data_IF_335018967123
#
_entry.id   IF_335018967123
#
_cell.length_a   1.000
_cell.length_b   1.000
_cell.length_c   1.000
_cell.angle_alpha   90.00
_cell.angle_beta   90.00
_cell.angle_gamma   90.00
#
_symmetry.space_group_name_H-M   'P 1'
#
loop_
_entity.id
_entity.type
_entity.pdbx_description
1 polymer ?
#
# COMPACT_ATOMS: atom_id res chain seq x y z
N UNK A 1 -17.21 -22.54 9.34
CA UNK A 1 -18.28 -21.57 9.62
C UNK A 1 -18.27 -19.96 10.04
N UNK A 2 -17.27 -19.93 11.33
CA UNK A 2 -16.80 -19.09 11.76
C UNK A 2 -16.01 -17.76 11.26
N UNK A 3 -14.99 -18.40 10.58
CA UNK A 3 -14.45 -17.20 10.36
C UNK A 3 -14.93 -16.30 8.99
N UNK A 4 -15.85 -17.04 8.30
CA UNK A 4 -16.49 -16.29 7.30
C UNK A 4 -17.79 -15.79 7.81
N UNK A 5 -18.58 -15.61 9.18
CA UNK A 5 -19.57 -15.02 9.75
C UNK A 5 -18.77 -13.89 10.04
N UNK A 6 -17.09 -14.00 10.82
CA UNK A 6 -16.27 -12.93 10.75
C UNK A 6 -16.19 -12.05 9.46
N UNK A 7 -15.82 -12.46 8.50
CA UNK A 7 -15.66 -11.98 7.30
C UNK A 7 -16.99 -10.78 6.71
N UNK A 8 -18.38 -11.66 6.60
CA UNK A 8 -19.90 -10.95 7.02
C UNK A 8 -19.53 -9.67 7.46
N UNK A 9 -19.61 -9.85 9.07
CA UNK A 9 -19.34 -8.68 9.77
C UNK A 9 -18.70 -7.57 9.31
N UNK A 10 -17.45 -7.74 8.81
CA UNK A 10 -15.83 -7.12 8.63
C UNK A 10 -16.65 -5.95 7.07
N UNK A 11 -17.37 -6.97 6.47
CA UNK A 11 -17.88 -6.09 5.31
C UNK A 11 -19.06 -5.02 5.47
N UNK A 12 -20.02 -5.68 6.81
CA UNK A 12 -21.43 -5.37 7.09
C UNK A 12 -20.44 -3.58 7.73
N UNK A 13 -19.21 -3.61 8.47
CA UNK A 13 -18.79 -2.26 8.95
C UNK A 13 -17.81 -1.63 8.23
N UNK A 14 -17.82 -1.78 6.15
CA UNK A 14 -17.57 -1.22 5.76
C UNK A 14 -15.80 -1.48 5.50
N UNK A 15 -15.32 -2.47 6.00
CA UNK A 15 -14.06 -2.74 5.76
C UNK A 15 -13.29 -3.12 4.75
N UNK A 16 -12.28 -2.72 4.01
CA UNK A 16 -12.23 -3.28 2.82
C UNK A 16 -11.75 -4.74 2.80
N UNK A 17 -11.65 -5.10 1.18
CA UNK A 17 -11.59 -7.06 1.16
C UNK A 17 -10.37 -7.36 1.20
N UNK A 18 -9.01 -6.04 1.12
CA UNK A 18 -7.69 -6.46 1.45
C UNK A 18 -7.67 -6.50 3.08
N UNK A 19 -8.36 -6.07 3.81
CA UNK A 19 -8.33 -6.39 4.72
C UNK A 19 -9.04 -7.18 5.51
N UNK A 20 -10.57 -7.17 5.00
CA UNK A 20 -10.63 -8.80 5.42
C UNK A 20 -9.78 -9.88 5.50
N UNK A 21 -9.26 -10.13 3.98
CA UNK A 21 -8.48 -11.18 3.60
C UNK A 21 -7.54 -11.13 4.49
N UNK A 22 -6.77 -10.42 4.67
CA UNK A 22 -5.62 -10.45 5.90
C UNK A 22 -6.09 -10.81 7.13
N UNK A 23 -6.98 -10.75 7.54
CA UNK A 23 -6.97 -10.71 8.76
C UNK A 23 -8.26 -12.46 8.90
N UNK A 24 -8.74 -12.67 8.34
CA UNK A 24 -8.99 -13.97 7.99
C UNK A 24 -7.77 -15.23 7.88
N UNK A 25 -6.96 -14.74 6.82
CA UNK A 25 -5.45 -15.10 6.50
C UNK A 25 -4.96 -15.32 8.42
N UNK A 26 -5.06 -14.73 8.95
CA UNK A 26 -4.00 -14.72 9.88
C UNK A 26 -4.70 -15.70 11.21
N UNK A 27 -6.13 -15.26 11.43
CA UNK A 27 -6.69 -16.37 11.98
C UNK A 27 -6.88 -17.72 11.46
N UNK A 28 -6.96 -18.05 10.34
CA UNK A 28 -6.64 -19.35 10.24
C UNK A 28 -5.41 -20.02 10.29
N UNK A 29 -4.43 -19.41 10.02
CA UNK A 29 -3.14 -19.38 10.13
C UNK A 29 -2.52 -19.91 11.49
N UNK A 30 -3.37 -18.93 12.91
CA UNK A 30 -3.13 -19.40 14.10
C UNK A 30 -4.22 -20.58 14.36
N UNK A 31 -5.37 -20.70 14.04
CA UNK A 31 -6.20 -21.96 14.28
C UNK A 31 -5.14 -23.11 13.82
N UNK A 32 -4.68 -23.32 12.17
CA UNK A 32 -4.08 -24.08 12.16
C UNK A 32 -2.56 -24.81 12.72
N UNK A 33 -2.09 -23.91 13.02
CA UNK A 33 -1.16 -23.79 13.57
C UNK A 33 -1.44 -24.16 15.21
N UNK A 34 -2.26 -24.24 16.14
CA UNK A 34 -2.76 -24.49 17.47
C UNK A 34 -3.34 -25.90 17.32
N UNK A 35 -3.91 -26.47 15.66
CA UNK A 35 -4.58 -27.29 16.07
C UNK A 35 -6.07 -27.27 16.61
N UNK A 36 -6.81 -26.03 16.75
CA UNK A 36 -7.87 -25.87 17.36
C UNK A 36 -8.83 -24.93 16.46
N UNK A 37 -10.23 -25.06 16.33
CA UNK A 37 -11.32 -24.08 15.96
C UNK A 37 -11.04 -22.91 16.37
N UNK A 38 -11.45 -22.13 15.87
CA UNK A 38 -11.30 -20.40 16.43
C UNK A 38 -12.32 -20.58 17.63
N UNK A 39 -13.42 -20.91 17.79
CA UNK A 39 -13.96 -21.09 19.14
C UNK A 39 -13.36 -22.04 20.78
N UNK A 40 -12.13 -22.38 20.33
CA UNK A 40 -11.40 -23.21 21.23
C UNK A 40 -9.71 -22.66 21.46
N UNK A 41 -10.20 -21.46 20.55
CA UNK A 41 -8.23 -21.03 21.04
C UNK A 41 -8.38 -20.37 22.52
N UNK A 42 -7.04 -20.29 22.86
CA UNK A 42 -6.29 -19.62 24.16
C UNK A 42 -6.05 -19.08 23.66
N UNK A 43 -4.98 -17.81 25.05
CA UNK A 43 -4.40 -17.03 25.03
C UNK A 43 -2.97 -17.59 24.61
N UNK A 44 -2.67 -19.02 25.40
CA UNK A 44 -1.32 -19.95 25.37
C UNK A 44 -0.89 -20.16 23.24
N UNK A 45 -2.06 -19.67 22.55
CA UNK A 45 -1.92 -20.80 21.22
C UNK A 45 -1.97 -19.26 20.58
N UNK A 46 -2.20 -18.72 20.78
CA UNK A 46 -1.69 -17.02 20.46
C UNK A 46 0.12 -16.74 20.67
N UNK A 47 0.19 -16.79 21.90
CA UNK A 47 1.57 -16.78 22.18
C UNK A 47 2.61 -17.46 21.19
N UNK A 48 2.40 -18.88 21.02
CA UNK A 48 2.97 -20.10 20.65
C UNK A 48 2.97 -19.74 19.01
N UNK A 49 1.91 -19.14 18.77
CA UNK A 49 1.89 -19.12 17.17
C UNK A 49 2.46 -17.60 16.62
N UNK A 50 2.28 -16.65 17.68
CA UNK A 50 3.21 -15.69 17.68
C UNK A 50 4.38 -15.89 17.82
N UNK A 51 5.03 -16.41 18.75
CA UNK A 51 6.23 -17.21 19.32
C UNK A 51 7.57 -17.12 17.98
N UNK A 52 6.62 -18.02 16.78
CA UNK A 52 7.62 -18.88 15.87
C UNK A 52 8.58 -18.34 15.28
N UNK A 53 10.12 -18.91 15.07
CA UNK A 53 10.81 -18.90 14.53
C UNK A 53 10.59 -18.41 12.93
N UNK A 54 11.46 -17.34 12.70
CA UNK A 54 11.01 -16.65 11.27
C UNK A 54 10.30 -15.66 11.05
N UNK A 55 9.47 -15.10 12.02
CA UNK A 55 8.94 -13.73 12.18
C UNK A 55 9.84 -12.59 12.76
N UNK A 56 9.25 -11.93 11.83
CA UNK A 56 9.95 -9.92 12.49
C UNK A 56 8.87 -10.07 13.33
N UNK A 57 9.63 -8.55 14.24
CA UNK A 57 8.53 -8.37 15.32
C UNK A 57 7.43 -7.07 14.15
N UNK A 58 7.76 -6.95 12.95
CA UNK A 58 6.77 -6.25 12.30
C UNK A 58 5.59 -7.49 11.90
N UNK A 59 6.23 -8.32 12.02
CA UNK A 59 5.17 -9.30 11.01
C UNK A 59 4.24 -9.48 12.56
N UNK A 60 5.17 -10.04 13.93
CA UNK A 60 4.09 -10.48 14.95
C UNK A 60 3.16 -9.07 15.50
N UNK A 61 3.73 -7.68 14.98
CA UNK A 61 2.66 -6.41 15.83
C UNK A 61 1.79 -6.69 15.08
N UNK A 62 1.55 -7.11 13.25
CA UNK A 62 0.76 -7.28 12.32
C UNK A 62 -0.52 -8.31 12.99
N UNK A 63 -0.33 -9.15 12.88
CA UNK A 63 -0.73 -10.75 13.39
C UNK A 63 -1.37 -9.92 14.48
N UNK A 64 -0.20 -9.93 15.49
CA UNK A 64 -1.20 -9.59 17.00
C UNK A 64 -2.45 -8.56 16.48
N UNK A 65 -2.18 -8.01 16.03
CA UNK A 65 -3.66 -6.58 15.62
C UNK A 65 -4.33 -7.47 14.84
N UNK A 66 -4.47 -8.30 14.16
CA UNK A 66 -5.17 -9.34 13.24
C UNK A 66 -6.20 -10.11 14.32
N UNK A 67 -5.14 -10.62 15.17
CA UNK A 67 -6.18 -11.31 16.35
C UNK A 67 -6.77 -10.60 16.93
N UNK A 68 -6.11 -9.67 17.70
CA UNK A 68 -6.76 -8.66 18.92
C UNK A 68 -8.12 -8.26 18.03
N UNK A 69 -8.17 -8.04 16.79
CA UNK A 69 -9.63 -7.34 16.15
C UNK A 69 -10.56 -8.65 15.94
N UNK A 70 -9.95 -10.10 16.10
CA UNK A 70 -10.63 -11.02 16.30
C UNK A 70 -11.21 -11.43 17.16
N UNK A 71 -10.41 -11.27 18.54
CA UNK A 71 -10.39 -11.59 19.72
C UNK A 71 -11.80 -10.74 20.18
N UNK A 72 -12.04 -9.26 19.73
CA UNK A 72 -12.54 -8.46 20.44
C UNK A 72 -14.09 -8.85 20.00
N UNK A 73 -14.41 -9.23 18.42
CA UNK A 73 -15.35 -9.25 17.59
C UNK A 73 -16.06 -10.87 18.06
N UNK A 74 -15.14 -11.89 18.69
CA UNK A 74 -15.76 -12.89 19.08
C UNK A 74 -16.28 -13.25 20.83
N UNK A 75 -15.35 -11.90 21.60
CA UNK A 75 -16.06 -11.96 22.57
C UNK A 75 -17.53 -10.91 22.90
N UNK A 76 -17.27 -10.10 21.33
CA UNK A 76 -18.63 -9.34 21.48
C UNK A 76 -19.82 -10.02 20.96
N UNK A 77 -20.03 -11.38 20.84
CA UNK A 77 -20.86 -12.40 20.58
C UNK A 77 -20.30 -14.06 21.39
N UNK A 78 -20.13 -13.80 22.44
CA UNK A 78 -19.70 -14.78 23.26
C UNK A 78 -19.31 -15.94 22.53
N UNK A 79 -18.45 -15.49 21.86
CA UNK A 79 -17.67 -16.86 21.26
C UNK A 79 -16.57 -17.20 22.07
N UNK A 80 -15.37 -16.45 22.32
CA UNK A 80 -14.25 -16.25 22.99
C UNK A 80 -13.89 -15.33 23.80
N UNK A 81 -13.77 -15.44 24.80
CA UNK A 81 -13.55 -13.90 25.75
C UNK A 81 -11.80 -14.19 26.07
N UNK A 82 -11.20 -13.42 26.22
CA UNK A 82 -9.98 -13.24 26.78
C UNK A 82 -9.07 -13.65 25.98
N UNK A 83 -8.83 -14.00 25.01
CA UNK A 83 -7.88 -14.70 23.41
C UNK A 83 -6.79 -13.87 23.65
N UNK A 84 -7.00 -12.74 24.37
CA UNK A 84 -5.75 -11.91 24.09
C UNK A 84 -5.34 -11.20 25.63
N UNK A 85 -5.69 -11.92 26.25
CA UNK A 85 -5.04 -11.81 27.53
C UNK A 85 -3.74 -12.46 28.17
N UNK A 86 -2.95 -11.66 28.75
CA UNK A 86 -1.64 -11.85 28.82
C UNK A 86 -0.91 -12.25 27.65
N UNK A 87 -1.53 -11.52 26.12
CA UNK A 87 -0.49 -11.85 25.13
C UNK A 87 0.18 -10.92 25.37
N UNK A 88 1.43 -10.97 25.23
CA UNK A 88 2.78 -9.98 25.19
C UNK A 88 2.37 -9.06 23.67
N UNK A 89 2.12 -7.80 23.83
CA UNK A 89 1.77 -7.19 22.42
C UNK A 89 3.38 -6.71 21.77
N UNK A 90 3.15 -6.77 20.71
CA UNK A 90 4.53 -6.68 19.97
C UNK A 90 4.88 -5.50 19.73
N UNK A 91 6.34 -4.41 20.30
CA UNK A 91 6.10 -3.48 19.93
C UNK A 91 6.90 -3.11 18.92
N UNK A 92 6.49 -2.47 17.69
CA UNK A 92 7.04 -1.96 16.39
C UNK A 92 7.93 -0.39 17.10
N UNK A 93 9.60 -0.55 17.09
CA UNK A 93 10.03 0.53 17.08
C UNK A 93 9.66 1.15 15.73
N UNK A 94 9.41 2.92 15.50
CA UNK A 94 9.06 2.86 13.99
C UNK A 94 10.31 3.46 13.72
N UNK A 95 10.92 2.64 12.76
CA UNK A 95 12.29 3.32 11.76
C UNK A 95 12.18 4.52 11.49
N UNK A 96 13.31 5.50 11.63
CA UNK A 96 13.06 6.16 10.87
C UNK A 96 13.08 6.45 9.29
N UNK A 97 12.02 7.16 8.03
CA UNK A 97 11.91 6.96 7.34
C UNK A 97 12.93 7.22 6.53
N UNK A 98 13.65 6.68 5.56
CA UNK A 98 14.91 7.34 5.05
C UNK A 98 14.28 7.10 3.31
N UNK A 99 13.99 8.62 3.09
CA UNK A 99 13.03 8.74 1.54
C UNK A 99 14.39 8.60 0.56
N UNK A 100 14.08 8.58 -0.54
CA UNK A 100 15.06 8.44 -1.94
C UNK A 100 15.43 10.00 -1.52
N UNK A 101 16.31 10.41 -2.00
CA UNK A 101 17.23 11.98 -2.19
C UNK A 101 16.97 12.39 -3.47
N UNK A 102 17.46 13.32 -4.20
CA UNK A 102 17.59 13.71 -5.48
C UNK A 102 18.26 13.21 -6.37
N UNK A 103 19.81 12.88 -5.91
CA UNK A 103 20.82 12.40 -6.59
C UNK A 103 20.90 10.67 -6.15
N UNK A 104 19.60 10.21 -5.41
CA UNK A 104 19.47 8.53 -5.21
C UNK A 104 18.32 8.41 -6.68
N UNK A 105 17.09 9.39 -6.63
CA UNK A 105 16.24 9.54 -7.72
C UNK A 105 16.36 9.76 -9.23
N UNK A 106 17.57 10.57 -9.37
CA UNK A 106 18.73 10.54 -10.56
C UNK A 106 19.37 9.03 -10.96
N UNK A 107 20.06 8.30 -10.12
CA UNK A 107 20.42 6.99 -10.09
C UNK A 107 19.63 6.48 -10.17
N UNK A 108 18.29 6.27 -9.75
CA UNK A 108 17.35 5.57 -10.12
C UNK A 108 16.63 5.32 -11.63
N UNK A 109 16.53 6.71 -12.25
CA UNK A 109 16.06 6.69 -13.31
C UNK A 109 17.60 6.48 -14.49
N UNK A 110 18.48 6.87 -14.12
CA UNK A 110 20.02 6.55 -15.06
C UNK A 110 19.72 4.75 -15.37
N UNK A 111 19.38 3.95 -13.91
CA UNK A 111 19.19 2.48 -13.99
C UNK A 111 18.44 1.91 -14.57
N UNK A 112 17.53 2.64 -15.12
CA UNK A 112 16.43 2.11 -15.82
C UNK A 112 16.28 1.48 -17.21
N UNK A 113 16.23 0.49 -17.38
CA UNK A 113 16.74 -0.35 -18.62
C UNK A 113 15.95 -0.52 -19.80
N UNK A 114 14.43 0.03 -19.38
CA UNK A 114 13.39 0.01 -20.42
C UNK A 114 12.54 1.29 -19.81
N UNK A 115 12.49 2.25 -20.56
CA UNK A 115 11.20 3.34 -20.69
C UNK A 115 10.29 3.19 -20.09
N UNK A 116 9.26 1.92 -20.00
CA UNK A 116 8.28 1.69 -19.28
C UNK A 116 8.54 1.56 -17.84
N UNK A 117 9.79 1.33 -17.40
CA UNK A 117 10.31 1.45 -16.07
C UNK A 117 10.61 2.75 -15.54
N UNK A 118 11.19 3.33 -16.60
CA UNK A 118 11.46 5.02 -15.99
C UNK A 118 10.05 5.74 -15.76
N UNK A 119 9.23 5.44 -16.82
CA UNK A 119 7.64 5.69 -16.59
C UNK A 119 7.10 5.57 -14.95
N UNK A 120 7.45 4.23 -14.63
CA UNK A 120 6.74 4.00 -13.42
C UNK A 120 7.68 4.51 -12.45
N UNK A 121 9.26 4.95 -12.73
CA UNK A 121 9.62 5.57 -11.43
C UNK A 121 9.03 7.73 -11.44
N UNK A 122 8.99 7.86 -13.04
CA UNK A 122 8.28 9.37 -13.14
C UNK A 122 6.97 9.75 -12.22
N UNK A 123 5.62 8.66 -12.59
CA UNK A 123 4.77 8.77 -12.52
C UNK A 123 4.60 9.10 -10.69
N UNK A 124 5.78 7.48 -10.28
CA UNK A 124 5.77 7.49 -8.23
C UNK A 124 6.02 8.42 -8.04
N UNK A 125 7.15 9.34 -8.42
CA UNK A 125 8.19 10.39 -8.19
C UNK A 125 7.66 12.06 -8.59
N UNK A 126 6.77 11.89 -9.36
CA UNK A 126 6.61 13.29 -9.67
C UNK A 126 4.98 13.64 -10.43
N UNK A 127 4.12 12.80 -9.62
CA UNK A 127 2.75 12.67 -9.36
C UNK A 127 2.16 11.84 -8.21
N UNK A 128 3.53 11.24 -7.36
CA UNK A 128 3.11 10.59 -6.52
C UNK A 128 2.32 9.46 -6.49
N UNK A 129 1.85 8.79 -7.10
CA UNK A 129 1.33 7.95 -7.41
C UNK A 129 1.57 6.42 -6.44
N UNK A 130 0.88 6.07 -6.08
CA UNK A 130 0.94 4.44 -5.37
C UNK A 130 1.33 3.49 -6.68
N UNK A 131 1.86 2.64 -6.51
CA UNK A 131 2.32 1.31 -7.92
C UNK A 131 0.77 0.97 -8.04
N UNK A 132 -0.12 0.80 -7.43
CA UNK A 132 -0.92 0.54 -7.62
C UNK A 132 -2.41 1.05 -8.69
N UNK A 133 -1.65 2.72 -8.44
CA UNK A 133 -2.65 4.03 -9.51
C UNK A 133 -1.65 3.61 -10.34
N UNK A 134 -0.93 3.92 -10.67
CA UNK A 134 0.47 3.76 -11.78
C UNK A 134 0.16 2.70 -12.71
N UNK A 135 -0.37 1.50 -11.97
CA UNK A 135 -0.80 0.21 -12.63
C UNK A 135 -2.49 -0.09 -13.69
N UNK A 136 -3.06 1.15 -12.95
CA UNK A 136 -4.05 0.95 -13.39
C UNK A 136 -4.35 2.82 -14.11
N UNK A 137 -3.72 3.53 -14.67
CA UNK A 137 -3.64 4.66 -14.95
C UNK A 137 -4.09 4.19 -16.83
N UNK A 138 -5.11 5.48 -16.52
CA UNK A 138 -5.69 5.26 -18.45
C UNK A 138 -5.73 6.87 -18.58
N UNK A 139 -6.01 7.05 -20.04
CA UNK A 139 -5.78 8.02 -20.75
C UNK A 139 -6.71 9.06 -20.50
N UNK A 140 -7.93 9.04 -20.40
CA UNK A 140 -9.29 9.57 -20.38
C UNK A 140 -9.04 9.85 -18.75
N UNK A 141 -7.88 9.70 -17.57
CA UNK A 141 -8.07 9.95 -16.46
C UNK A 141 -7.33 11.15 -16.27
N UNK A 142 -6.25 11.75 -17.47
CA UNK A 142 -5.46 12.75 -17.92
C UNK A 142 -6.06 13.95 -19.19
N UNK A 143 -6.28 14.57 -18.17
CA UNK A 143 -6.92 16.25 -18.94
C UNK A 143 -5.62 17.17 -19.02
N UNK A 144 -5.59 18.23 -20.29
CA UNK A 144 -5.44 19.19 -20.59
C UNK A 144 -5.88 20.20 -19.66
N UNK A 145 -5.14 21.02 -19.00
CA UNK A 145 -5.21 22.33 -18.68
C UNK A 145 -5.03 23.61 -18.49
N UNK A 146 -5.46 24.51 -18.18
CA UNK A 146 -4.46 25.97 -18.89
C UNK A 146 -3.26 26.02 -18.78
N UNK A 147 -2.06 25.13 -17.57
CA UNK A 147 -1.02 25.24 -16.96
C UNK A 147 -0.32 24.27 -17.68
N UNK A 148 -0.91 23.32 -18.04
CA UNK A 148 -0.33 21.87 -18.52
C UNK A 148 -1.09 20.69 -18.60
N UNK A 149 -1.16 20.00 -17.21
CA UNK A 149 -2.20 18.58 -17.53
C UNK A 149 -2.86 18.23 -15.57
N UNK A 150 -3.77 18.00 -15.98
CA UNK A 150 -4.32 17.10 -14.41
C UNK A 150 -4.43 15.85 -14.55
N UNK A 151 -4.08 14.91 -13.85
CA UNK A 151 -4.66 13.57 -13.53
C UNK A 151 -5.83 13.65 -12.43
N UNK A 152 -6.83 12.82 -12.66
CA UNK A 152 -7.79 11.91 -12.28
C UNK A 152 -7.70 10.74 -11.26
N UNK A 153 -7.64 10.95 -9.80
CA UNK A 153 -7.19 9.63 -9.10
C UNK A 153 -8.08 9.37 -8.29
N UNK A 154 -8.67 8.45 -8.30
CA UNK A 154 -9.43 7.82 -7.02
C UNK A 154 -8.79 7.28 -6.02
N UNK A 155 -8.88 7.80 -4.72
CA UNK A 155 -8.86 7.66 -4.03
C UNK A 155 -9.38 6.72 -2.60
N UNK A 156 -8.80 6.40 -1.49
CA UNK A 156 -9.36 5.07 -0.90
C UNK A 156 -10.53 6.27 -0.24
N UNK A 157 -11.84 5.23 -0.11
CA UNK A 157 -13.26 5.66 -0.08
C UNK A 157 -14.00 6.03 -1.61
N UNK A 158 -13.20 6.11 -2.81
CA UNK A 158 -13.96 6.41 -3.61
C UNK A 158 -14.14 7.44 -4.24
N UNK A 159 -13.43 8.73 -3.36
CA UNK A 159 -13.35 9.82 -3.65
C UNK A 159 -12.22 10.34 -4.61
N UNK A 160 -12.89 11.19 -5.85
CA UNK A 160 -11.75 11.66 -6.67
C UNK A 160 -10.78 12.58 -6.16
N UNK A 161 -10.20 12.76 -6.60
CA UNK A 161 -8.41 13.29 -6.33
C UNK A 161 -8.12 13.60 -7.70
N UNK A 162 -8.04 15.50 -8.11
CA UNK A 162 -7.31 15.86 -8.98
C UNK A 162 -5.82 16.23 -8.46
N UNK A 163 -4.61 16.21 -9.31
CA UNK A 163 -3.58 16.15 -9.07
C UNK A 163 -2.67 16.80 -10.11
N UNK A 164 -2.11 18.17 -10.46
CA UNK A 164 -1.44 18.90 -11.36
C UNK A 164 -0.39 18.21 -11.35
N UNK A 165 -0.02 18.10 -13.05
CA UNK A 165 1.16 16.88 -13.34
C UNK A 165 2.55 18.31 -13.67
N UNK A 166 3.95 17.76 -12.83
CA UNK A 166 4.51 18.25 -13.42
C UNK A 166 5.06 18.24 -14.61
N UNK A 167 5.48 19.61 -15.39
CA UNK A 167 5.97 19.72 -16.58
C UNK A 167 7.38 18.09 -16.81
N UNK A 168 8.03 17.38 -15.94
CA UNK A 168 8.27 16.19 -15.95
C UNK A 168 8.21 15.35 -16.96
N UNK A 169 6.21 15.14 -16.32
CA UNK A 169 5.45 14.36 -17.14
C UNK A 169 4.54 14.92 -18.40
N UNK A 170 5.02 15.68 -19.03
CA UNK A 170 4.62 15.99 -20.14
C UNK A 170 5.04 15.52 -21.27
N UNK A 171 6.21 14.61 -21.42
CA UNK A 171 6.68 13.83 -22.37
C UNK A 171 6.16 12.76 -22.35
N UNK A 172 5.83 12.18 -21.16
CA UNK A 172 5.16 10.82 -20.92
C UNK A 172 3.98 11.25 -21.23
N UNK A 173 2.87 11.81 -20.49
CA UNK A 173 1.58 12.39 -21.61
C UNK A 173 1.37 11.96 -23.03
N UNK A 174 2.18 12.71 -23.89
CA UNK A 174 2.13 13.34 -24.77
C UNK A 174 2.52 11.93 -25.83
N UNK A 175 3.18 10.80 -25.04
CA UNK A 175 3.45 9.71 -25.93
C UNK A 175 2.80 8.78 -25.60
N UNK A 176 1.88 9.06 -24.49
CA UNK A 176 0.72 8.01 -24.32
C UNK A 176 -0.69 7.83 -24.62
N UNK A 177 -1.47 6.57 -25.04
CA UNK A 177 -2.99 7.10 -25.47
C UNK A 177 -3.31 7.99 -25.01
N UNK A 178 -4.17 8.64 -25.28
CA UNK A 178 -5.35 9.14 -24.86
C UNK A 178 -6.70 8.57 -24.46
N UNK A 179 -6.72 7.17 -24.72
CA UNK A 179 -8.08 6.80 -24.21
C UNK A 179 -7.39 5.05 -23.99
N UNK A 180 -7.82 4.51 -23.25
CA UNK A 180 -7.07 2.93 -22.56
C UNK A 180 -5.93 3.03 -21.48
N UNK A 181 -5.52 1.54 -21.27
CA UNK A 181 -4.24 1.41 -20.44
C UNK A 181 -3.30 1.99 -20.45
N UNK A 182 -2.54 2.85 -19.96
CA UNK A 182 -1.47 3.22 -20.30
C UNK A 182 0.00 2.24 -20.17
N UNK A 183 -0.39 1.38 -19.54
CA UNK A 183 0.75 0.32 -19.10
C UNK A 183 -0.50 -1.07 -19.57
N UNK A 184 -0.63 -1.75 -20.65
CA UNK A 184 -1.67 -3.02 -21.12
C UNK A 184 -1.13 -3.98 -20.70
N UNK A 185 -1.50 -5.33 -19.98
CA UNK A 185 -1.03 -6.37 -20.33
C UNK A 185 -1.63 -7.38 -21.31
N UNK A 186 -1.01 -8.57 -21.73
CA UNK A 186 -1.11 -9.35 -22.22
C UNK A 186 -2.32 -10.51 -20.87
N UNK A 187 -2.27 -9.96 -19.63
CA UNK A 187 -3.52 -11.02 -19.17
C UNK A 187 -4.93 -10.57 -19.49
N UNK A 188 -5.73 -11.31 -18.71
CA UNK A 188 -6.87 -10.92 -18.36
C UNK A 188 -7.83 -9.47 -18.31
N UNK A 189 -6.41 -9.37 -16.83
CA UNK A 189 -6.71 -7.66 -15.87
C UNK A 189 -7.02 -6.58 -17.31
N UNK A 190 -6.60 -6.39 -18.40
CA UNK A 190 -6.25 -5.59 -18.86
C UNK A 190 -5.18 -4.78 -19.19
N UNK A 191 -4.64 -4.56 -17.74
CA UNK A 191 -3.54 -3.93 -17.33
C UNK A 191 -2.47 -4.67 -16.50
N UNK A 192 -1.52 -3.88 -16.01
CA UNK A 192 -0.24 -4.81 -15.41
C UNK A 192 -0.43 -4.84 -14.32
N UNK A 193 -0.33 -5.67 -13.68
CA UNK A 193 -0.32 -5.71 -12.04
C UNK A 193 0.70 -4.92 -11.10
N UNK A 194 -0.06 -4.35 -10.10
CA UNK A 194 0.87 -3.25 -9.07
C UNK A 194 2.08 -4.27 -8.89
N UNK A 195 2.12 -5.49 -8.67
CA UNK A 195 3.35 -6.12 -8.39
C UNK A 195 4.49 -6.25 -9.44
N UNK A 196 4.20 -6.22 -10.23
CA UNK A 196 4.84 -5.90 -11.27
C UNK A 196 5.07 -4.63 -11.87
N UNK A 197 4.39 -3.41 -11.18
CA UNK A 197 5.41 -2.28 -11.68
C UNK A 197 6.14 -2.06 -10.05
N UNK A 198 6.10 -2.76 -9.50
CA UNK A 198 6.75 -2.57 -7.72
C UNK A 198 7.87 -3.63 -8.11
N UNK A 199 8.29 -4.52 -8.66
CA UNK A 199 9.38 -5.63 -8.77
C UNK A 199 9.94 -4.24 -9.66
N UNK A 200 9.34 -3.97 -11.07
CA UNK A 200 10.05 -3.14 -11.91
C UNK A 200 10.67 -1.96 -11.39
N UNK A 201 10.77 -0.95 -10.43
CA UNK A 201 10.89 0.18 -9.27
C UNK A 201 12.15 -0.57 -8.67
N UNK A 202 11.68 -1.53 -7.84
CA UNK A 202 12.54 -2.51 -6.70
C UNK A 202 13.92 -3.23 -7.52
N UNK A 203 13.82 -3.49 -9.09
CA UNK A 203 14.78 -3.81 -9.51
C UNK A 203 15.65 -3.03 -10.36
N UNK A 204 15.50 -1.76 -10.40
CA UNK A 204 15.67 -0.36 -10.51
C UNK A 204 16.79 0.46 -9.77
N UNK A 205 15.81 0.42 -8.32
CA UNK A 205 16.66 0.56 -7.21
C UNK A 205 17.54 0.03 -6.68
N UNK A 206 17.94 -1.40 -7.00
CA UNK A 206 18.80 -2.42 -6.82
C UNK A 206 19.96 -2.22 -7.48
N UNK A 207 19.77 -2.13 -9.04
CA UNK A 207 20.91 -2.00 -9.82
C UNK A 207 21.65 -0.22 -9.41
N UNK A 208 20.63 0.71 -9.07
CA UNK A 208 21.14 2.33 -8.85
C UNK A 208 22.08 1.87 -7.36
N UNK A 209 21.89 1.12 -6.56
CA UNK A 209 22.42 0.91 -5.39
C UNK A 209 22.15 1.76 -4.13
N UNK A 210 20.35 1.76 -4.31
CA UNK A 210 19.42 2.97 -3.84
C UNK A 210 18.66 1.42 -2.70
N UNK A 211 19.03 1.65 -1.63
CA UNK A 211 18.40 0.83 -0.55
C UNK A 211 16.83 1.12 -0.26
N UNK A 212 15.91 1.53 -0.82
CA UNK A 212 14.26 2.07 -0.37
C UNK A 212 13.04 0.95 -1.00
N UNK A 213 12.20 1.20 -1.22
CA UNK A 213 10.88 0.48 -1.55
C UNK A 213 10.27 1.13 -2.45
N UNK A 214 9.83 1.27 -3.56
CA UNK A 214 8.55 1.67 -4.84
C UNK A 214 8.04 3.12 -3.83
N UNK A 215 7.43 3.01 -2.11
CA UNK A 215 6.55 3.91 -1.70
C UNK A 215 7.92 5.24 -1.49
N UNK A 216 9.28 4.96 -1.40
CA UNK A 216 9.70 5.94 -1.05
C UNK A 216 9.90 7.10 -2.31
N UNK A 217 9.44 6.52 -3.31
CA UNK A 217 9.61 7.42 -4.56
C UNK A 217 8.30 8.68 -3.93
N UNK A 218 7.24 8.08 -3.63
CA UNK A 218 5.88 8.73 -3.03
C UNK A 218 6.01 9.63 -1.76
N UNK A 219 7.16 9.09 -0.92
CA UNK A 219 7.57 10.56 0.29
C UNK A 219 8.71 11.35 -0.34
N UNK A 220 9.62 10.97 -1.10
CA UNK A 220 9.98 11.82 -2.19
C UNK A 220 9.23 13.03 -2.80
N UNK A 221 8.22 12.73 -3.63
CA UNK A 221 7.05 13.49 -3.70
C UNK A 221 7.10 14.69 -2.69
N UNK A 222 6.23 14.01 -1.67
CA UNK A 222 5.90 14.90 -0.52
C UNK A 222 6.71 15.76 -0.24
N UNK A 223 7.73 15.45 0.02
CA UNK A 223 8.87 16.00 0.91
C UNK A 223 9.00 17.54 0.30
N UNK A 224 9.22 17.15 -1.16
CA UNK A 224 10.02 18.04 -2.26
C UNK A 224 8.70 18.98 -2.46
N UNK A 225 7.47 18.19 -2.48
CA UNK A 225 6.60 19.26 -2.94
C UNK A 225 6.48 20.43 -1.59
N UNK A 226 6.59 19.92 -0.28
CA UNK A 226 6.48 20.60 1.33
C UNK A 226 7.24 21.63 1.06
N UNK A 227 9.16 21.27 0.75
CA UNK A 227 9.87 22.29 0.68
C UNK A 227 9.51 23.65 -0.57
N UNK A 228 8.69 23.16 -1.40
CA UNK A 228 8.43 23.97 -2.70
C UNK A 228 7.49 24.84 -1.82
N UNK A 229 6.13 24.47 -1.23
CA UNK A 229 5.17 25.03 -1.26
C UNK A 229 5.07 25.75 0.15
N UNK A 230 5.79 24.81 1.20
CA UNK A 230 5.62 25.56 2.43
C UNK A 230 4.43 25.11 3.22
N UNK A 231 3.48 24.63 2.55
CA UNK A 231 2.02 24.27 3.08
C UNK A 231 1.82 22.39 3.42
N UNK A 232 1.93 22.24 4.60
CA UNK A 232 1.26 20.46 4.63
C UNK A 232 -0.19 20.21 3.99
N UNK A 233 -1.31 21.29 4.64
CA UNK A 233 -2.46 20.77 4.04
C UNK A 233 -2.52 20.69 2.39
N UNK A 234 -1.98 21.47 1.34
CA UNK A 234 -1.13 21.03 0.19
C UNK A 234 -0.99 19.95 -0.07
N UNK A 235 0.58 19.63 0.46
CA UNK A 235 0.83 18.55 0.05
C UNK A 235 0.00 16.99 0.99
N UNK A 236 -1.03 17.49 2.35
CA UNK A 236 -2.01 16.58 2.47
C UNK A 236 -2.74 16.06 1.02
N UNK A 237 -3.28 17.08 0.92
CA UNK A 237 -4.38 16.66 -0.15
C UNK A 237 -3.51 16.05 -1.44
N UNK A 238 -2.57 16.83 -2.44
CA UNK A 238 -1.93 16.39 -3.17
C UNK A 238 -1.52 14.77 -3.28
N UNK A 239 -1.21 14.32 -1.85
CA UNK A 239 -0.41 13.01 -1.78
C UNK A 239 -1.56 12.42 -1.09
N UNK A 240 -2.80 12.87 -1.09
CA UNK A 240 -4.05 11.87 -1.07
C UNK A 240 -4.16 11.26 0.22
N UNK A 241 -3.58 11.63 1.46
CA UNK A 241 -3.81 10.98 2.65
C UNK A 241 -5.00 11.16 3.17
N UNK A 242 -5.35 9.65 3.26
CA UNK A 242 -6.40 9.18 4.10
C UNK A 242 -6.32 9.69 5.85
N UNK A 243 -6.71 10.56 6.47
CA UNK A 243 -6.16 11.50 7.36
C UNK A 243 -5.19 11.96 8.01
N UNK A 244 -5.21 13.27 8.55
CA UNK A 244 -4.58 13.98 8.83
C UNK A 244 -5.29 13.32 10.76
N UNK A 245 -4.18 13.08 11.36
CA UNK A 245 -4.16 12.47 13.14
C UNK A 245 -2.72 12.57 13.22
#
# INVERSE_FOLDING_TARGET
MIVTTWAAYMRAAGLSTRTIVERERAVRGLCAHAGRPPAELRPVDVVAWLGRDGLSIASRATYYGHVAAFAQWAAGIGLVEGLVDGVPVPRRRRGAPRPVTDAELQRILAACTHERTRDYVRLAAFAGLRVHEVAKLRGEDVHGDVEGYVLDVVGKGGQLARIPLSDELRPLVERRPRRGWWFPSSSTSGHVLGSTVSRAISGAMQRAGVHATPHALRHWYGSTLLAQCGNLRVVQTLMRHESPT
#
